data_IF_463913220362
#
_entry.id   IF_463913220362
#
_cell.length_a   1.000
_cell.length_b   1.000
_cell.length_c   1.000
_cell.angle_alpha   90.00
_cell.angle_beta   90.00
_cell.angle_gamma   90.00
#
_symmetry.space_group_name_H-M   'P 1'
#
loop_
_entity.id
_entity.type
_entity.pdbx_description
1 polymer ?
#
# COMPACT_ATOMS: atom_id res chain seq x y z
N UNK A 1 -9.25 -14.03 -14.75
CA UNK A 1 -8.84 -12.43 -14.21
C UNK A 1 -8.01 -11.65 -15.17
N UNK A 2 -7.11 -12.32 -15.73
CA UNK A 2 -6.38 -11.87 -17.18
C UNK A 2 -6.49 -11.16 -17.89
N UNK A 3 -7.38 -11.36 -18.74
CA UNK A 3 -8.04 -11.01 -19.71
C UNK A 3 -9.26 -9.45 -19.74
N UNK A 4 -9.43 -9.03 -18.59
CA UNK A 4 -9.91 -7.63 -18.26
C UNK A 4 -8.96 -6.65 -18.14
N UNK A 5 -7.37 -7.35 -17.02
CA UNK A 5 -6.00 -7.05 -16.06
C UNK A 5 -5.30 -6.00 -17.87
N UNK A 6 -5.22 -7.11 -18.74
CA UNK A 6 -4.81 -6.57 -19.99
C UNK A 6 -5.35 -5.78 -20.85
N UNK A 7 -6.52 -5.58 -20.83
CA UNK A 7 -7.17 -4.46 -21.52
C UNK A 7 -7.27 -3.48 -21.08
N UNK A 8 -7.40 -2.85 -19.53
CA UNK A 8 -7.29 -1.69 -18.51
C UNK A 8 -5.87 -1.21 -18.89
N UNK A 9 -4.71 -2.04 -18.87
CA UNK A 9 -3.34 -1.41 -18.95
C UNK A 9 -3.24 -1.01 -20.84
N UNK A 10 -3.90 -1.83 -21.34
CA UNK A 10 -3.45 -1.04 -23.01
C UNK A 10 -4.78 0.34 -23.37
N UNK A 11 -5.74 0.22 -22.36
CA UNK A 11 -6.18 1.79 -22.68
C UNK A 11 -5.67 2.33 -22.14
N UNK A 12 -5.66 2.61 -20.42
CA UNK A 12 -4.58 3.32 -20.42
C UNK A 12 -3.23 4.12 -20.46
N UNK A 13 -2.52 3.15 -20.97
CA UNK A 13 -1.22 3.31 -21.53
C UNK A 13 -1.90 4.48 -22.99
N UNK A 14 -2.65 4.19 -23.84
CA UNK A 14 -3.22 5.28 -24.85
C UNK A 14 -3.82 6.23 -24.57
N UNK A 15 -4.76 6.27 -23.24
CA UNK A 15 -5.51 7.41 -22.61
C UNK A 15 -4.40 8.74 -22.57
N UNK A 16 -2.99 8.55 -22.13
CA UNK A 16 -1.99 9.85 -21.72
C UNK A 16 -1.69 10.45 -23.11
N UNK A 17 -1.93 9.75 -24.19
CA UNK A 17 -1.83 10.64 -25.75
C UNK A 17 -2.72 11.74 -25.67
N UNK A 18 -2.52 12.66 -24.27
CA UNK A 18 -3.44 13.78 -25.09
C UNK A 18 -3.56 14.93 -23.80
N UNK A 19 -3.19 14.56 -22.85
CA UNK A 19 -3.21 15.04 -21.42
C UNK A 19 -2.22 15.76 -20.95
N UNK A 20 -2.49 16.64 -20.59
CA UNK A 20 -1.39 18.01 -19.62
C UNK A 20 -0.14 17.19 -19.29
N UNK A 21 0.82 17.28 -19.38
CA UNK A 21 2.08 16.30 -18.78
C UNK A 21 2.30 17.05 -17.25
N UNK A 22 2.65 16.53 -16.41
CA UNK A 22 3.22 16.78 -15.35
C UNK A 22 4.86 17.51 -15.75
N UNK A 23 5.34 18.37 -15.16
CA UNK A 23 6.84 18.68 -14.79
C UNK A 23 7.98 18.09 -14.50
N UNK A 24 9.07 17.76 -15.05
CA UNK A 24 10.01 16.36 -14.23
C UNK A 24 10.32 17.40 -12.98
N UNK A 25 10.39 18.28 -12.31
CA UNK A 25 10.07 18.77 -11.02
C UNK A 25 9.18 18.41 -10.36
N UNK A 26 8.28 18.75 -10.57
CA UNK A 26 6.80 17.91 -9.96
C UNK A 26 6.85 16.47 -9.65
N UNK A 27 7.08 16.35 -10.91
CA UNK A 27 7.52 14.49 -10.66
C UNK A 27 8.35 13.97 -9.52
N UNK A 28 9.67 14.41 -9.70
CA UNK A 28 10.32 14.48 -8.37
C UNK A 28 10.34 14.58 -7.24
N UNK A 29 9.88 15.98 -6.98
CA UNK A 29 9.18 16.62 -5.72
C UNK A 29 7.95 15.76 -5.38
N UNK A 30 7.06 14.78 -6.07
CA UNK A 30 6.00 13.56 -5.55
C UNK A 30 7.02 12.67 -5.30
N UNK A 31 7.78 11.89 -6.25
CA UNK A 31 7.81 10.61 -5.68
C UNK A 31 9.16 10.89 -4.34
N UNK A 32 9.74 11.95 -4.45
CA UNK A 32 10.74 12.35 -3.06
C UNK A 32 9.94 12.34 -1.56
N UNK A 33 7.99 12.04 -2.06
CA UNK A 33 7.61 11.85 -0.48
C UNK A 33 7.74 10.16 -0.28
N UNK A 34 7.98 9.30 -1.32
CA UNK A 34 8.59 7.66 -1.04
C UNK A 34 9.79 7.22 -0.43
N UNK A 35 10.44 8.37 0.05
CA UNK A 35 11.86 8.04 0.06
C UNK A 35 11.71 7.36 1.64
N UNK A 36 11.92 5.84 1.77
CA UNK A 36 12.14 5.47 3.03
C UNK A 36 13.14 5.49 3.55
N UNK A 37 13.07 5.57 4.87
CA UNK A 37 14.01 5.83 5.89
C UNK A 37 14.26 4.58 6.86
N UNK A 38 14.93 4.42 7.31
CA UNK A 38 15.91 3.68 8.66
C UNK A 38 14.88 4.03 9.88
N UNK A 39 14.11 2.78 10.69
CA UNK A 39 12.84 3.17 10.91
C UNK A 39 13.47 2.71 12.51
N UNK A 40 14.94 2.52 12.83
CA UNK A 40 15.51 1.74 13.68
C UNK A 40 14.68 0.16 14.13
N UNK A 41 13.78 -0.34 13.15
CA UNK A 41 13.31 -1.73 13.30
C UNK A 41 14.05 -2.34 12.22
N UNK A 42 13.93 -4.00 12.25
CA UNK A 42 14.18 -4.40 11.41
C UNK A 42 13.20 -4.90 10.27
N UNK A 43 13.49 -5.52 9.05
CA UNK A 43 12.09 -5.74 8.29
C UNK A 43 11.94 -6.67 8.14
N UNK A 44 10.72 -7.82 8.54
CA UNK A 44 10.60 -8.91 8.34
C UNK A 44 9.49 -9.09 7.49
N UNK A 45 9.52 -10.27 6.42
CA UNK A 45 8.26 -10.40 5.41
C UNK A 45 7.50 -11.54 6.04
N UNK A 46 6.31 -11.23 5.58
CA UNK A 46 4.82 -11.52 5.97
C UNK A 46 4.33 -11.41 4.94
N UNK A 47 3.36 -13.05 5.01
CA UNK A 47 2.73 -13.53 3.94
C UNK A 47 3.34 -14.28 2.93
N UNK A 48 2.77 -14.57 1.58
CA UNK A 48 3.02 -15.67 1.01
C UNK A 48 4.38 -15.56 -0.04
N UNK A 49 5.06 -16.39 -0.54
CA UNK A 49 6.07 -16.04 -1.44
C UNK A 49 5.59 -15.30 -3.11
N UNK A 50 6.46 -14.13 -3.05
CA UNK A 50 6.03 -13.47 -4.32
C UNK A 50 4.66 -12.30 -4.02
N UNK A 51 3.43 -12.23 -4.83
CA UNK A 51 2.70 -11.90 -4.42
C UNK A 51 1.71 -12.38 -3.19
N UNK A 52 1.41 -10.61 -2.51
CA UNK A 52 1.10 -10.75 -1.05
C UNK A 52 1.77 -11.62 -0.18
N UNK A 53 2.99 -10.94 -0.37
CA UNK A 53 4.21 -11.36 0.64
C UNK A 53 4.74 -9.56 1.34
N UNK A 54 4.60 -8.80 1.60
CA UNK A 54 5.44 -8.03 2.13
C UNK A 54 6.30 -7.92 3.39
N UNK A 55 7.25 -6.79 3.29
CA UNK A 55 7.93 -6.27 3.91
C UNK A 55 7.47 -5.52 5.28
N UNK A 56 7.60 -5.31 6.78
CA UNK A 56 7.10 -4.88 7.47
C UNK A 56 8.13 -4.52 8.62
N UNK A 57 7.96 -3.62 9.16
CA UNK A 57 9.07 -3.41 10.30
C UNK A 57 8.47 -4.11 11.24
N UNK A 58 9.49 -4.96 12.34
CA UNK A 58 9.36 -6.17 13.28
C UNK A 58 8.87 -5.16 14.43
N UNK A 59 7.84 -4.56 14.50
CA UNK A 59 7.37 -3.86 15.60
C UNK A 59 5.82 -4.11 15.65
N UNK A 60 5.46 -5.43 15.74
CA UNK A 60 3.98 -6.34 15.68
C UNK A 60 3.74 -6.53 17.20
N UNK A 61 4.48 -6.52 18.17
CA UNK A 61 4.06 -6.81 19.54
C UNK A 61 3.37 -5.51 19.98
N UNK A 62 1.88 -6.25 20.29
CA UNK A 62 1.10 -5.32 20.97
C UNK A 62 -0.09 -5.47 20.49
N UNK A 63 0.14 -5.43 18.52
CA UNK A 63 -1.15 -5.55 17.68
C UNK A 63 -1.99 -6.77 17.91
N UNK A 64 -3.06 -6.01 17.96
CA UNK A 64 -3.96 -7.39 18.28
C UNK A 64 -4.70 -7.43 16.59
N UNK A 65 -5.20 -6.20 16.30
CA UNK A 65 -6.07 -6.64 14.71
C UNK A 65 -5.51 -5.83 13.98
N UNK A 66 -5.74 -6.36 12.69
CA UNK A 66 -5.48 -6.05 10.77
C UNK A 66 -7.07 -5.79 10.68
N UNK A 67 -6.70 -4.91 9.64
CA UNK A 67 -8.23 -4.75 8.55
C UNK A 67 -7.04 -4.69 7.51
N UNK A 68 -7.83 -6.09 6.75
CA UNK A 68 -7.52 -6.19 5.02
C UNK A 68 -8.36 -5.98 4.42
N UNK A 69 -8.60 -5.59 3.59
CA UNK A 69 -9.59 -5.28 2.74
C UNK A 69 -9.08 -5.81 1.62
N UNK A 70 -9.73 -6.05 0.50
CA UNK A 70 -9.32 -6.44 -0.62
C UNK A 70 -8.81 -8.09 -0.75
N UNK A 71 -9.13 -8.88 0.10
CA UNK A 71 -8.39 -10.35 0.18
C UNK A 71 -9.57 -11.43 -0.59
N UNK A 72 -9.05 -11.63 -1.94
CA UNK A 72 -9.45 -12.57 -2.95
C UNK A 72 -9.12 -14.03 -2.76
N UNK A 73 -8.51 -14.46 -3.59
CA UNK A 73 -8.14 -15.88 -3.81
C UNK A 73 -7.07 -16.58 -2.35
N UNK A 74 -5.84 -15.50 -1.91
CA UNK A 74 -5.21 -15.83 -1.27
C UNK A 74 -5.32 -14.70 0.13
N UNK A 75 -4.91 -15.63 1.16
CA UNK A 75 -4.69 -14.42 2.60
C UNK A 75 -3.36 -15.02 3.28
N UNK A 76 -2.63 -15.62 2.72
CA UNK A 76 -1.34 -15.76 3.50
C UNK A 76 -0.93 -14.98 4.31
N UNK A 77 -1.19 -13.91 4.15
CA UNK A 77 -0.58 -12.22 4.63
C UNK A 77 -1.31 -12.62 6.06
N UNK A 78 -2.97 -13.02 6.20
CA UNK A 78 -3.57 -12.65 7.14
C UNK A 78 -2.98 -13.99 7.74
N UNK A 79 -3.54 -14.73 7.22
CA UNK A 79 -3.13 -16.43 7.97
C UNK A 79 -1.23 -16.56 8.54
N UNK A 80 -0.11 -16.15 8.44
CA UNK A 80 0.57 -15.81 9.09
C UNK A 80 0.79 -14.90 10.19
N UNK A 81 -0.09 -13.81 10.20
CA UNK A 81 -0.64 -13.13 11.29
C UNK A 81 -0.94 -13.57 12.24
N UNK A 82 -2.17 -14.08 11.97
CA UNK A 82 -2.74 -15.28 12.98
C UNK A 82 -1.63 -16.34 13.47
N UNK A 83 -1.00 -17.37 12.75
CA UNK A 83 -0.39 -18.40 13.23
C UNK A 83 0.75 -17.53 13.86
N UNK A 84 1.15 -17.00 13.68
CA UNK A 84 2.39 -15.94 14.59
C UNK A 84 2.54 -15.57 15.23
N UNK A 85 1.27 -14.44 15.67
CA UNK A 85 1.29 -13.09 16.47
C UNK A 85 -0.29 -13.23 17.02
N UNK A 86 -0.83 -14.24 16.54
CA UNK A 86 -2.32 -14.32 17.23
C UNK A 86 -3.17 -13.00 16.75
N UNK A 87 -2.99 -12.38 15.62
CA UNK A 87 -3.63 -11.14 15.22
C UNK A 87 -4.64 -11.35 14.25
N UNK A 88 -6.17 -10.58 14.89
CA UNK A 88 -6.96 -10.89 14.44
C UNK A 88 -7.46 -9.82 13.10
N UNK A 89 -7.42 -10.95 11.75
CA UNK A 89 -7.65 -10.25 10.71
C UNK A 89 -9.35 -9.55 10.30
N UNK A 90 -9.85 -8.65 10.39
CA UNK A 90 -10.86 -8.03 9.91
C UNK A 90 -11.11 -8.25 7.98
N UNK A 91 -11.19 -8.99 7.33
CA UNK A 91 -10.97 -8.93 5.65
C UNK A 91 -12.30 -8.06 5.04
N UNK A 92 -12.08 -7.77 4.20
CA UNK A 92 -13.50 -6.98 3.13
C UNK A 92 -13.57 -7.17 1.94
N UNK A 93 -14.17 -7.85 1.00
CA UNK A 93 -14.22 -7.92 -0.27
C UNK A 93 -15.41 -8.26 -0.76
N UNK A 94 -15.88 -7.62 -1.44
CA UNK A 94 -17.30 -7.60 -2.35
C UNK A 94 -17.56 -8.62 -3.24
N UNK A 95 -15.83 -9.07 -3.62
CA UNK A 95 -16.09 -9.72 -5.53
C UNK A 95 -15.82 -11.55 -5.20
N UNK A 96 -16.02 -11.72 -3.65
CA UNK A 96 -15.45 -12.96 -3.53
C UNK A 96 -16.67 -13.84 -2.18
N UNK A 97 -17.00 -14.59 -1.93
CA UNK A 97 -18.02 -14.83 -0.97
C UNK A 97 -17.88 -15.22 0.63
N UNK A 98 -16.51 -15.72 0.74
CA UNK A 98 -15.99 -16.18 2.12
C UNK A 98 -14.30 -15.79 1.79
N UNK A 99 -13.74 -15.54 3.02
CA UNK A 99 -12.16 -16.11 3.01
C UNK A 99 -11.71 -16.99 2.27
N UNK A 100 -10.45 -17.12 1.72
CA UNK A 100 -10.17 -18.26 0.97
C UNK A 100 -9.45 -19.49 2.06
N UNK A 101 -9.50 -19.40 3.07
CA UNK A 101 -9.25 -20.59 4.18
C UNK A 101 -10.41 -19.98 5.27
N UNK A 102 -10.50 -21.19 6.44
CA UNK A 102 -11.73 -21.38 7.22
C UNK A 102 -10.11 -20.96 8.29
N UNK A 103 -10.53 -19.84 9.33
CA UNK A 103 -9.87 -19.31 10.51
C UNK A 103 -10.88 -18.93 11.33
N UNK A 104 -10.38 -19.18 12.82
CA UNK A 104 -10.70 -18.56 13.80
C UNK A 104 -10.62 -17.29 13.87
N UNK A 105 -9.28 -16.61 13.59
CA UNK A 105 -9.10 -15.12 13.95
C UNK A 105 -9.49 -14.57 12.49
N UNK A 106 -10.00 -15.36 11.40
CA UNK A 106 -11.26 -14.28 10.14
C UNK A 106 -12.09 -13.91 10.14
N UNK A 107 -12.39 -12.22 9.92
CA UNK A 107 -13.48 -12.11 10.40
C UNK A 107 -14.40 -11.30 9.06
N UNK A 108 -14.62 -11.91 8.34
CA UNK A 108 -15.22 -11.52 6.39
C UNK A 108 -16.56 -10.64 6.50
N UNK A 109 -16.49 -9.49 5.70
CA UNK A 109 -17.58 -8.84 5.46
C UNK A 109 -17.13 -8.45 4.13
N UNK A 110 -18.76 -8.86 3.58
CA UNK A 110 -19.09 -8.98 1.94
C UNK A 110 -19.19 -7.77 1.60
N UNK A 111 -17.96 -6.49 1.72
CA UNK A 111 -18.37 -5.17 1.42
C UNK A 111 -16.89 -4.94 0.34
N UNK A 112 -17.50 -3.63 -0.26
CA UNK A 112 -15.79 -3.44 -1.17
C UNK A 112 -15.54 -1.83 0.06
N UNK A 113 -13.98 -1.42 -0.10
CA UNK A 113 -13.85 -0.31 0.59
C UNK A 113 -14.30 0.97 -0.72
N UNK A 114 -14.46 2.00 0.06
CA UNK A 114 -14.92 3.07 -1.07
C UNK A 114 -15.33 4.69 -0.74
N UNK A 115 -14.93 5.86 -1.59
CA UNK A 115 -15.14 6.78 -0.53
C UNK A 115 -16.63 7.32 0.13
N UNK A 116 -17.68 6.55 0.31
CA UNK A 116 -18.94 6.65 1.09
C UNK A 116 -18.91 5.19 1.58
N UNK A 117 -20.31 5.46 2.48
CA UNK A 117 -20.75 4.09 2.81
C UNK A 117 -22.30 3.89 1.40
N UNK A 118 -22.79 2.77 1.02
CA UNK A 118 -23.69 3.02 0.34
C UNK A 118 -23.50 1.74 -0.40
N UNK A 119 -24.58 0.90 -1.00
CA UNK A 119 -24.94 -0.49 -1.50
C UNK A 119 -23.98 -1.52 -1.20
N UNK A 120 -22.99 -1.93 -1.52
CA UNK A 120 -21.74 -3.03 -1.94
C UNK A 120 -20.73 -2.58 -1.22
N UNK A 121 -20.73 -0.75 -0.95
CA UNK A 121 -19.56 -0.06 -0.20
C UNK A 121 -19.55 0.37 1.04
N UNK A 122 -18.35 0.04 1.45
CA UNK A 122 -18.20 1.19 2.84
C UNK A 122 -17.31 1.66 2.88
N UNK A 123 -17.22 3.00 4.04
CA UNK A 123 -16.01 3.69 4.31
C UNK A 123 -14.67 2.63 5.23
N UNK A 124 -13.64 3.50 5.23
CA UNK A 124 -12.86 2.55 6.29
C UNK A 124 -13.16 3.17 8.05
N UNK A 125 -13.30 4.15 7.79
CA UNK A 125 -13.69 4.83 9.39
C UNK A 125 -15.77 4.28 9.56
N UNK A 126 -16.03 4.03 8.74
CA UNK A 126 -18.13 3.32 9.34
C UNK A 126 -17.00 1.44 8.78
N UNK A 127 -16.40 0.93 8.80
CA UNK A 127 -16.08 -0.46 8.67
C UNK A 127 -15.32 -0.28 10.33
N UNK A 128 -14.22 0.58 10.92
CA UNK A 128 -13.69 0.29 11.79
C UNK A 128 -14.32 0.44 13.20
N UNK A 129 -15.44 1.00 12.80
CA UNK A 129 -16.80 1.50 14.15
C UNK A 129 -17.71 0.40 13.99
N UNK A 130 -17.65 -0.18 13.12
CA UNK A 130 -18.15 -1.30 13.13
C UNK A 130 -18.12 -2.57 14.17
N UNK A 131 -16.73 -2.85 14.37
CA UNK A 131 -16.03 -3.32 15.12
C UNK A 131 -15.46 -3.03 16.89
N UNK A 132 -16.46 -3.82 17.67
CA UNK A 132 -16.34 -2.82 18.72
C UNK A 132 -15.17 -3.65 19.41
N UNK A 133 -14.51 -4.37 19.12
CA UNK A 133 -13.26 -5.07 19.97
C UNK A 133 -11.69 -4.23 19.52
N UNK A 134 -11.66 -3.18 18.87
CA UNK A 134 -10.87 -2.99 18.32
C UNK A 134 -10.95 -1.37 18.45
N UNK A 135 -12.59 -0.85 19.10
CA UNK A 135 -12.51 0.60 19.66
C UNK A 135 -11.33 1.36 20.13
N UNK A 136 -11.04 0.70 21.40
CA UNK A 136 -9.77 1.11 21.71
C UNK A 136 -8.27 1.35 21.55
N UNK A 137 -8.38 0.48 20.37
CA UNK A 137 -6.56 -0.05 20.10
C UNK A 137 -6.18 1.28 18.92
N UNK A 138 -5.36 1.73 19.28
CA UNK A 138 -4.67 2.66 18.69
C UNK A 138 -3.18 2.16 18.24
N UNK A 139 -3.32 0.66 17.83
CA UNK A 139 -2.07 0.13 17.39
C UNK A 139 -2.73 -0.77 16.43
N UNK A 140 -3.31 -0.84 15.43
CA UNK A 140 -3.94 -1.51 14.03
C UNK A 140 -2.41 -1.63 13.14
N UNK A 141 -2.77 -2.77 12.20
CA UNK A 141 -2.22 -3.00 11.31
C UNK A 141 -3.32 -2.63 10.09
N UNK A 142 -2.99 -2.12 8.77
CA UNK A 142 -3.84 -2.11 7.84
C UNK A 142 -3.04 -3.11 6.26
N UNK A 143 -2.81 -3.63 5.79
CA UNK A 143 -2.66 -4.05 4.41
C UNK A 143 -3.65 -4.24 3.95
N UNK A 144 -3.31 -3.06 2.86
CA UNK A 144 -4.63 -2.74 1.57
C UNK A 144 -4.20 -3.05 0.02
N UNK A 145 -4.96 -3.68 -0.54
CA UNK A 145 -4.88 -4.07 -1.36
C UNK A 145 -6.32 -3.86 -2.68
N UNK A 146 -6.78 -3.15 -3.02
CA UNK A 146 -7.76 -2.58 -3.51
C UNK A 146 -8.23 -2.43 -5.05
N UNK A 147 -7.17 -2.77 -5.97
CA UNK A 147 -7.16 -2.65 -7.16
C UNK A 147 -7.12 -0.89 -7.84
N UNK A 148 -6.66 0.07 -7.31
CA UNK A 148 -7.21 1.29 -7.22
C UNK A 148 -8.15 1.94 -6.79
N UNK A 149 -8.93 1.77 -5.35
CA UNK A 149 -9.79 2.26 -4.62
C UNK A 149 -9.03 2.67 -3.48
N UNK A 150 -7.65 2.66 -3.20
CA UNK A 150 -6.86 2.92 -2.46
C UNK A 150 -6.87 4.31 -2.03
N UNK A 151 -6.61 4.88 -3.25
CA UNK A 151 -6.90 6.56 -3.42
C UNK A 151 -8.04 7.09 -2.77
N UNK A 152 -9.58 6.48 -3.28
CA UNK A 152 -10.57 6.96 -3.17
C UNK A 152 -10.24 6.80 -1.31
N UNK A 153 -9.94 5.86 -0.71
CA UNK A 153 -10.35 5.72 0.34
C UNK A 153 -9.27 6.44 1.54
N UNK A 154 -8.04 6.35 1.14
CA UNK A 154 -7.07 8.02 2.05
C UNK A 154 -7.72 8.77 1.73
N UNK A 155 -8.43 9.21 0.49
CA UNK A 155 -8.81 10.82 0.39
C UNK A 155 -9.79 10.75 1.45
N UNK A 156 -10.60 10.25 1.31
CA UNK A 156 -11.77 10.49 2.60
C UNK A 156 -11.51 9.95 3.87
N UNK A 157 -10.50 9.34 4.08
CA UNK A 157 -10.19 8.62 5.92
C UNK A 157 -10.29 10.11 6.25
N UNK A 158 -10.41 10.10 7.97
CA UNK A 158 -9.52 11.36 8.38
C UNK A 158 -8.66 10.89 8.77
N UNK A 159 -7.34 11.95 8.94
CA UNK A 159 -6.27 11.49 9.39
C UNK A 159 -6.03 11.08 10.98
N UNK A 160 -6.83 11.33 11.52
CA UNK A 160 -7.09 10.60 12.98
C UNK A 160 -7.81 9.23 13.31
N UNK A 161 -8.15 8.79 12.36
CA UNK A 161 -8.83 7.26 11.77
C UNK A 161 -7.44 6.51 11.34
N UNK A 162 -6.78 7.22 10.52
CA UNK A 162 -5.37 6.84 10.00
C UNK A 162 -4.34 6.43 10.92
N UNK A 163 -4.11 7.40 11.87
CA UNK A 163 -3.29 7.44 12.85
C UNK A 163 -3.22 6.01 14.23
N UNK A 164 -4.65 5.60 13.52
CA UNK A 164 -4.72 4.16 15.00
C UNK A 164 -3.79 3.17 14.06
N UNK A 165 -4.14 3.29 13.16
CA UNK A 165 -2.75 2.17 12.76
C UNK A 165 -1.29 2.34 12.64
N UNK A 166 -0.56 1.32 13.61
CA UNK A 166 0.66 1.67 13.03
C UNK A 166 1.53 1.46 12.45
N UNK A 167 1.24 0.42 11.70
CA UNK A 167 1.78 0.31 10.46
C UNK A 167 0.48 -0.18 9.47
N UNK A 168 0.57 0.70 8.09
CA UNK A 168 -0.05 0.34 6.82
C UNK A 168 0.72 -0.64 6.03
N UNK A 169 0.51 -1.25 5.44
CA UNK A 169 1.41 -2.01 4.06
C UNK A 169 0.01 -1.78 3.04
N UNK A 170 0.35 -1.07 1.79
CA UNK A 170 -0.52 -0.61 0.47
C UNK A 170 0.08 -0.77 -0.83
N UNK A 171 -0.56 -1.62 -1.39
CA UNK A 171 -0.05 -1.70 -2.89
C UNK A 171 -0.95 -0.59 -3.38
N UNK A 172 -0.31 0.17 -4.15
CA UNK A 172 -0.95 1.80 -4.65
C UNK A 172 -0.67 1.36 -6.56
N UNK A 173 -1.97 0.99 -6.55
CA UNK A 173 -2.50 0.73 -8.24
C UNK A 173 -2.42 1.93 -9.45
N UNK A 174 -1.82 1.65 -10.30
CA UNK A 174 -1.67 2.87 -11.55
C UNK A 174 -0.99 4.15 -10.93
N UNK A 175 0.52 3.85 -10.62
CA UNK A 175 0.96 5.38 -9.88
C UNK A 175 1.50 6.10 -11.03
N UNK A 176 1.60 5.93 -11.94
CA UNK A 176 2.28 6.15 -13.46
C UNK A 176 1.16 7.46 -13.46
N UNK A 177 -0.18 7.76 -13.09
CA UNK A 177 -1.32 8.86 -13.39
C UNK A 177 -0.68 9.71 -12.70
N UNK A 178 0.59 9.44 -11.46
CA UNK A 178 1.12 11.00 -11.85
C UNK A 178 1.73 12.04 -13.03
N UNK A 179 2.09 11.04 -14.10
CA UNK A 179 2.08 11.88 -14.95
C UNK A 179 1.28 12.57 -15.76
N UNK A 180 -0.24 12.38 -15.64
CA UNK A 180 -0.96 13.47 -15.98
C UNK A 180 -1.34 14.51 -14.84
N UNK A 181 -1.12 15.78 -15.22
CA UNK A 181 -1.14 16.96 -14.43
C UNK A 181 -2.28 17.21 -13.88
N UNK A 182 -3.44 17.04 -14.33
CA UNK A 182 -4.63 16.87 -13.28
C UNK A 182 -5.01 16.02 -12.15
N UNK A 183 -4.09 14.38 -12.23
CA UNK A 183 -4.07 13.74 -11.40
C UNK A 183 -3.35 14.49 -10.16
N UNK A 184 -1.96 14.68 -10.32
CA UNK A 184 -0.88 15.20 -9.64
C UNK A 184 -1.42 16.01 -8.31
N UNK A 185 -2.55 16.95 -8.76
CA UNK A 185 -2.55 17.49 -7.72
C UNK A 185 -3.87 17.30 -6.35
N UNK A 186 -4.45 16.03 -6.85
CA UNK A 186 -5.09 14.72 -6.07
C UNK A 186 -3.71 14.04 -5.25
N UNK A 187 -2.72 13.61 -6.15
CA UNK A 187 -1.85 12.66 -4.98
C UNK A 187 -1.12 13.60 -4.46
N UNK A 188 -0.49 14.92 -4.62
CA UNK A 188 0.21 15.00 -3.94
C UNK A 188 0.19 15.69 -2.76
N UNK A 189 -1.37 15.90 -2.40
CA UNK A 189 -1.98 16.36 -0.79
C UNK A 189 -2.34 15.19 -0.36
N UNK A 190 -2.57 13.88 -1.03
CA UNK A 190 -2.56 12.77 -0.26
C UNK A 190 -1.77 12.10 0.66
N UNK A 191 -0.23 12.02 0.02
CA UNK A 191 1.27 11.79 0.25
C UNK A 191 1.38 13.03 1.38
N UNK A 192 1.02 14.09 0.90
CA UNK A 192 1.49 14.83 2.40
C UNK A 192 0.59 14.25 3.66
N UNK A 193 -0.38 14.06 3.51
CA UNK A 193 -1.66 13.82 4.57
C UNK A 193 -0.75 12.41 5.17
N UNK A 194 -0.30 11.43 4.59
CA UNK A 194 0.02 10.45 4.74
C UNK A 194 1.81 10.23 5.59
N UNK A 195 2.49 10.99 5.03
CA UNK A 195 3.61 11.40 4.90
C UNK A 195 3.41 12.55 6.41
N UNK A 196 2.73 13.13 6.84
CA UNK A 196 3.01 13.91 8.02
C UNK A 196 2.73 13.19 9.17
N UNK A 197 2.03 12.22 9.43
CA UNK A 197 2.18 11.40 10.73
C UNK A 197 3.10 10.02 10.61
N UNK A 198 3.31 9.61 8.96
CA UNK A 198 3.84 8.01 8.57
C UNK A 198 4.85 8.51 8.29
N UNK A 199 6.34 7.51 8.55
CA UNK A 199 7.46 7.51 7.73
C UNK A 199 7.18 6.21 6.70
N UNK A 200 8.04 6.50 5.42
CA UNK A 200 7.81 5.34 4.73
C UNK A 200 9.35 4.44 4.96
N UNK A 201 8.94 2.93 5.84
CA UNK A 201 9.60 2.14 6.21
C UNK A 201 10.70 1.39 4.93
N UNK A 202 9.30 0.97 4.03
CA UNK A 202 9.50 0.25 3.46
C UNK A 202 8.72 0.71 1.34
N UNK A 203 9.61 0.15 0.48
CA UNK A 203 9.01 0.59 -0.60
C UNK A 203 9.46 -1.13 -1.69
N UNK A 204 8.93 -1.22 -2.59
CA UNK A 204 9.32 -2.37 -3.65
C UNK A 204 7.79 -2.69 -4.57
N UNK A 205 8.33 -2.43 -5.84
CA UNK A 205 7.79 -2.51 -7.16
C UNK A 205 7.05 -3.72 -7.88
N UNK A 206 6.00 -3.68 -7.70
CA UNK A 206 5.53 -4.99 -8.65
C UNK A 206 6.11 -5.18 -9.86
N UNK A 207 6.49 -6.34 -9.91
CA UNK A 207 7.00 -6.69 -11.26
C UNK A 207 5.91 -7.33 -12.27
N UNK A 208 4.52 -7.24 -11.60
CA UNK A 208 3.77 -7.67 -12.76
C UNK A 208 3.70 -6.39 -14.18
N UNK A 209 3.88 -5.38 -14.03
CA UNK A 209 4.05 -4.24 -14.95
C UNK A 209 5.54 -3.55 -15.07
N UNK A 210 5.92 -3.33 -15.85
CA UNK A 210 7.21 -2.84 -16.06
C UNK A 210 7.25 -1.21 -15.62
N UNK A 211 8.44 -0.08 -15.67
CA UNK A 211 7.97 0.83 -15.35
C UNK A 211 8.06 1.59 -16.35
N UNK A 212 7.08 2.51 -16.42
CA UNK A 212 6.58 3.41 -17.41
C UNK A 212 7.77 5.05 -16.86
N UNK A 213 7.64 5.68 -18.37
CA UNK A 213 8.22 6.61 -18.06
C UNK A 213 7.97 7.92 -19.03
N UNK A 214 8.50 9.11 -18.54
CA UNK A 214 8.16 10.38 -18.77
C UNK A 214 9.01 11.23 -18.47
N UNK A 215 9.72 11.79 -19.17
CA UNK A 215 10.56 13.40 -19.28
C UNK A 215 12.04 12.33 -18.04
N UNK A 216 12.50 11.79 -18.35
CA UNK A 216 13.15 10.93 -17.79
C UNK A 216 12.90 10.59 -16.33
N UNK A 217 11.98 10.40 -15.52
CA UNK A 217 11.44 10.17 -14.44
C UNK A 217 11.20 8.60 -15.13
N UNK A 218 11.35 7.55 -13.88
CA UNK A 218 10.76 6.53 -14.08
C UNK A 218 9.85 5.74 -12.66
N UNK A 219 8.62 5.33 -13.13
CA UNK A 219 7.51 5.23 -11.86
C UNK A 219 6.91 4.14 -12.07
N UNK A 220 6.91 3.25 -10.98
CA UNK A 220 6.67 1.68 -11.28
C UNK A 220 4.93 1.61 -11.12
N UNK A 221 4.37 1.72 -12.10
CA UNK A 221 2.83 1.13 -12.12
C UNK A 221 1.88 0.44 -10.88
N UNK A 222 2.75 0.21 -10.88
CA UNK A 222 2.32 -0.82 -9.28
C UNK A 222 3.39 -1.03 -8.45
N UNK A 223 3.11 -0.50 -7.57
CA UNK A 223 3.87 -0.26 -5.74
C UNK A 223 3.77 -0.23 -4.68
N UNK A 224 4.19 -1.50 -4.01
CA UNK A 224 4.37 -1.81 -2.40
C UNK A 224 4.38 -0.90 -1.47
N UNK A 225 4.52 0.05 -0.86
CA UNK A 225 4.64 0.75 0.75
C UNK A 225 4.30 0.07 1.43
N UNK A 226 4.90 0.57 2.34
CA UNK A 226 4.99 0.13 3.87
C UNK A 226 5.08 1.43 4.63
N UNK A 227 4.43 1.64 5.62
CA UNK A 227 4.78 2.69 6.68
C UNK A 227 4.59 2.31 7.78
N UNK A 228 5.14 3.13 8.65
CA UNK A 228 5.49 3.63 10.02
C UNK A 228 5.01 4.77 10.53
N UNK A 229 4.21 4.20 11.64
CA UNK A 229 3.73 5.69 12.28
C UNK A 229 4.87 6.27 13.15
N UNK A 230 5.17 7.55 13.16
CA UNK A 230 6.32 8.04 13.02
C UNK A 230 6.70 8.38 14.52
N UNK A 231 5.56 7.97 15.68
CA UNK A 231 5.76 7.89 17.10
C UNK A 231 6.59 6.65 17.37
N UNK A 232 6.62 5.54 16.13
CA UNK A 232 7.22 4.40 16.75
C UNK A 232 8.42 4.41 16.02
N UNK A 233 9.19 5.37 15.50
CA UNK A 233 10.35 5.55 15.16
C UNK A 233 11.23 5.51 16.37
N UNK A 234 12.21 4.32 15.63
CA UNK A 234 13.58 4.14 16.73
C UNK A 234 14.32 5.38 16.44
N UNK A 235 14.89 6.44 16.85
CA UNK A 235 16.08 7.36 15.76
C UNK A 235 15.55 8.41 15.34
N UNK A 236 16.62 9.02 14.26
CA UNK A 236 15.98 10.59 14.04
C UNK A 236 15.34 9.78 12.59
N UNK A 237 15.47 8.91 11.83
CA UNK A 237 14.55 8.67 10.22
C UNK A 237 15.43 9.28 9.44
N UNK A 238 16.80 8.58 9.24
CA UNK A 238 17.81 8.81 8.55
C UNK A 238 17.27 7.90 7.26
N UNK A 239 17.85 8.63 5.78
CA UNK A 239 17.69 7.79 4.64
C UNK A 239 18.17 6.74 4.85
N UNK A 240 17.73 5.13 3.92
CA UNK A 240 18.20 4.07 3.70
C UNK A 240 19.04 4.31 2.48
N UNK A 241 20.46 3.61 3.03
CA UNK A 241 21.51 3.88 2.20
C UNK A 241 21.67 2.50 1.07
N UNK A 242 20.75 1.60 0.84
CA UNK A 242 20.67 0.11 -0.08
C UNK A 242 19.20 -0.18 -0.52
N UNK A 243 18.64 -0.25 -1.21
CA UNK A 243 17.26 -1.22 -1.71
C UNK A 243 17.85 -1.77 -3.45
N UNK A 244 17.58 -2.70 -3.83
CA UNK A 244 16.21 -3.67 -3.10
C UNK A 244 16.81 -4.20 -1.60
N UNK A 245 16.18 -4.59 -0.62
CA UNK A 245 16.06 -5.25 0.86
C UNK A 245 16.18 -6.83 0.02
N UNK A 246 17.39 -7.02 1.53
CA UNK A 246 17.60 -8.90 0.76
C UNK A 246 16.41 -9.74 1.37
N UNK A 247 15.45 -9.49 1.60
CA UNK A 247 14.22 -9.67 1.86
C UNK A 247 13.13 -9.42 0.75
N UNK A 248 13.59 -8.83 -0.10
CA UNK A 248 12.60 -8.42 -1.43
C UNK A 248 12.36 -9.51 -1.97
N UNK A 249 11.15 -10.12 -2.56
CA UNK A 249 11.09 -11.05 -3.68
C UNK A 249 9.87 -10.61 -4.76
N UNK A 250 9.94 -11.13 -5.65
CA UNK A 250 9.12 -10.94 -7.07
C UNK A 250 7.70 -11.08 -6.46
N UNK A 251 6.92 -10.10 -7.03
CA UNK A 251 5.72 -10.69 -7.31
C UNK A 251 4.71 -11.85 -7.95
N UNK A 252 5.60 -11.60 -9.28
CA UNK A 252 5.36 -12.31 -10.37
C UNK A 252 6.53 -13.56 -10.69
N UNK A 253 6.77 -14.26 -10.00
CA UNK A 253 8.14 -15.58 -10.30
C UNK A 253 8.47 -15.04 -11.79
N UNK A 254 7.32 -15.48 -12.95
CA UNK A 254 7.85 -15.90 -14.31
C UNK A 254 8.00 -14.58 -14.90
N UNK A 255 8.21 -13.40 -14.71
CA UNK A 255 8.34 -12.23 -15.00
C UNK A 255 9.60 -11.45 -14.69
N UNK A 256 10.42 -10.94 -15.02
CA UNK A 256 11.44 -10.23 -14.92
C UNK A 256 11.12 -9.06 -13.83
N UNK A 257 12.22 -9.21 -12.91
CA UNK A 257 12.23 -8.58 -11.61
C UNK A 257 12.13 -6.60 -12.17
N UNK A 258 12.01 -5.80 -11.16
CA UNK A 258 11.86 -4.69 -11.50
C UNK A 258 12.64 -4.14 -10.19
N UNK A 259 14.05 -3.29 -10.47
CA UNK A 259 14.73 -2.98 -9.88
C UNK A 259 13.66 -1.17 -9.65
N UNK A 260 14.17 -0.94 -8.13
CA UNK A 260 12.95 0.66 -8.00
C UNK A 260 13.74 1.35 -8.15
N UNK A 261 14.10 2.28 -9.02
CA UNK A 261 14.57 3.95 -9.74
C UNK A 261 15.66 4.47 -7.97
N UNK A 262 16.95 4.86 -8.18
CA UNK A 262 17.43 5.16 -7.18
C UNK A 262 16.80 6.92 -7.02
N UNK A 263 16.15 8.01 -8.09
CA UNK A 263 15.29 8.84 -7.52
C UNK A 263 13.97 8.29 -6.70
N UNK A 264 14.05 7.21 -6.52
CA UNK A 264 12.86 6.79 -5.48
C UNK A 264 12.82 6.71 -3.91
N UNK A 265 14.61 6.50 -3.53
CA UNK A 265 15.07 6.45 -2.42
C UNK A 265 16.46 6.97 -1.99
N UNK A 266 17.59 7.36 -2.78
CA UNK A 266 18.61 8.11 -2.38
C UNK A 266 18.29 9.57 -3.02
N UNK A 267 18.59 10.51 -1.87
CA UNK A 267 18.40 12.05 -2.14
C UNK A 267 19.78 12.58 -2.19
N UNK A 268 20.81 11.55 -3.02
CA UNK A 268 21.93 12.01 -4.05
C UNK A 268 22.06 12.48 -5.36
N UNK A 269 21.02 12.70 -5.70
CA UNK A 269 20.94 12.66 -7.33
C UNK A 269 19.68 14.04 -7.38
N UNK A 270 19.48 14.86 -6.23
CA UNK A 270 18.74 16.21 -6.28
C UNK A 270 19.73 17.04 -6.40
#
# INVERSE_FOLDING_TARGET
MGLRRNFRNFVAQKQILGWPKSSRNDLIDVISQFQPVDTGHDLIRIGGSGDGGYLVPDDLEGIRHCFSPGVSLIADFEAELAEKYGIQSYMADASVEAPPSDNEHFHFEKKFLGAADGGEFITLQTWMNSQPQTHNDNDLLLQMDIEGAEYDVFITTPIETLKRFRIIVVELHGVERIFDRNFLPLFRPLMQKLTSEFAVAHIHPNNAAPLSKMGGVHVPPLLEVTFLRKDRLIGDGAPIRTLPHPLDEKNVAHYKDVVIPRDWWSSQLR
#
